data_IF_821039286531
#
_entry.id   IF_821039286531
#
_cell.length_a   1.000
_cell.length_b   1.000
_cell.length_c   1.000
_cell.angle_alpha   90.00
_cell.angle_beta   90.00
_cell.angle_gamma   90.00
#
_symmetry.space_group_name_H-M   'P 1'
#
loop_
_entity.id
_entity.type
_entity.pdbx_description
1 polymer ?
#
# COMPACT_ATOMS: atom_id res chain seq x y z
N UNK A 1 7.77 -4.06 -4.77
CA UNK A 1 6.75 -3.34 -5.78
C UNK A 1 5.30 -3.14 -5.25
N UNK A 2 5.04 -4.60 -5.10
CA UNK A 2 3.26 -4.63 -4.38
C UNK A 2 2.90 -3.67 -3.56
N UNK A 3 3.56 -3.77 -2.65
CA UNK A 3 3.72 -3.00 -1.23
C UNK A 3 3.57 -1.20 -1.56
N UNK A 4 4.55 -1.09 -2.41
CA UNK A 4 4.61 0.31 -2.82
C UNK A 4 3.53 1.03 -3.56
N UNK A 5 3.16 0.03 -4.67
CA UNK A 5 1.59 0.65 -5.40
C UNK A 5 0.32 0.03 -4.74
N UNK A 6 0.58 -0.57 -3.76
CA UNK A 6 -1.03 -0.71 -2.90
C UNK A 6 -1.09 -0.18 -1.54
N UNK A 7 0.01 -0.56 -1.53
CA UNK A 7 0.11 0.52 0.36
C UNK A 7 -0.71 -0.96 1.55
N UNK A 8 -0.54 -1.68 1.06
CA UNK A 8 -0.93 -2.90 1.84
C UNK A 8 0.03 -3.36 3.00
N UNK A 9 -0.60 -3.94 4.11
CA UNK A 9 0.75 -4.50 5.66
C UNK A 9 1.69 -5.55 4.58
N UNK A 10 2.85 -5.70 5.45
CA UNK A 10 3.68 -7.05 4.91
C UNK A 10 2.89 -8.32 4.75
N UNK A 11 2.14 -8.63 6.76
CA UNK A 11 1.62 -9.71 6.15
C UNK A 11 0.77 -9.84 5.50
N UNK A 12 -0.07 -9.32 4.47
CA UNK A 12 -1.30 -8.92 4.08
C UNK A 12 -0.48 -9.24 2.68
N UNK A 13 0.41 -8.58 2.17
CA UNK A 13 1.46 -8.66 0.98
C UNK A 13 1.51 -9.99 0.92
N UNK A 14 1.86 -10.96 1.70
CA UNK A 14 2.64 -12.48 2.22
C UNK A 14 1.31 -13.20 1.77
N UNK A 15 0.22 -12.97 2.33
CA UNK A 15 -0.96 -13.49 2.29
C UNK A 15 -1.84 -13.83 0.28
N UNK A 16 -1.28 -12.98 -0.74
CA UNK A 16 -1.73 -12.52 -1.46
C UNK A 16 -1.60 -13.60 -2.62
N UNK A 17 -2.87 -14.75 -2.95
CA UNK A 17 -3.06 -15.54 -3.89
C UNK A 17 -3.33 -15.28 -4.99
N UNK A 18 -3.38 -15.91 -6.34
CA UNK A 18 -3.58 -15.49 -7.80
C UNK A 18 -4.91 -15.16 -7.58
N UNK A 19 -6.03 -15.82 -7.13
CA UNK A 19 -7.57 -15.80 -6.78
C UNK A 19 -7.94 -14.92 -6.37
N UNK A 20 -6.74 -13.90 -5.55
CA UNK A 20 -6.97 -12.51 -4.99
C UNK A 20 -7.42 -11.26 -6.16
N UNK A 21 -6.20 -11.61 -7.21
CA UNK A 21 -6.56 -10.84 -8.05
C UNK A 21 -7.56 -10.44 -9.40
N UNK A 22 -8.46 -9.38 -9.30
CA UNK A 22 -9.14 -9.34 -10.63
C UNK A 22 -8.89 -8.80 -11.88
N UNK A 23 -8.32 -9.26 -12.58
CA UNK A 23 -7.65 -8.65 -13.97
C UNK A 23 -8.35 -8.01 -14.68
N UNK A 24 -9.66 -8.53 -14.74
CA UNK A 24 -10.97 -7.97 -16.16
C UNK A 24 -10.94 -6.22 -15.37
N UNK A 25 -11.25 -6.48 -14.13
CA UNK A 25 -11.91 -5.09 -12.71
C UNK A 25 -10.96 -4.24 -12.60
N UNK A 26 -9.36 -5.03 -12.75
CA UNK A 26 -8.01 -4.33 -12.27
C UNK A 26 -7.99 -4.19 -10.56
N UNK A 27 -8.38 -5.49 -10.06
CA UNK A 27 -8.49 -4.45 -8.56
C UNK A 27 -8.01 -5.96 -7.85
N UNK A 28 -7.67 -5.54 -6.76
CA UNK A 28 -6.75 -6.58 -5.63
C UNK A 28 -7.45 -6.84 -4.08
N UNK A 29 -7.97 -8.27 -4.10
CA UNK A 29 -8.99 -8.28 -2.72
C UNK A 29 -7.64 -8.45 -1.62
N UNK A 30 -8.24 -7.54 -1.03
CA UNK A 30 -7.45 -8.05 0.49
C UNK A 30 -8.04 -8.22 1.97
N UNK A 31 -8.28 -9.30 2.21
CA UNK A 31 -9.17 -10.32 3.12
C UNK A 31 -8.76 -11.15 4.07
N UNK A 32 -7.32 -11.43 3.83
CA UNK A 32 -6.18 -11.72 4.26
C UNK A 32 -4.99 -11.51 5.03
N UNK A 33 -4.13 -12.21 6.26
CA UNK A 33 -2.98 -12.00 6.48
C UNK A 33 -1.97 -13.73 7.05
N UNK A 34 -0.83 -13.26 6.42
CA UNK A 34 -0.25 -14.12 6.90
C UNK A 34 1.23 -14.28 7.64
N UNK A 35 0.62 -15.53 8.51
CA UNK A 35 1.72 -15.52 10.20
C UNK A 35 2.84 -15.93 9.96
N UNK A 36 4.15 -14.81 9.42
CA UNK A 36 5.04 -14.71 9.14
C UNK A 36 5.91 -14.97 10.17
N UNK A 37 5.25 -14.58 11.30
CA UNK A 37 6.18 -14.21 13.06
C UNK A 37 6.21 -15.95 13.35
N UNK A 38 4.97 -16.88 13.43
CA UNK A 38 4.70 -17.91 13.82
C UNK A 38 5.07 -18.92 12.81
N UNK A 39 3.97 -19.97 13.09
CA UNK A 39 3.74 -21.24 12.34
C UNK A 39 3.38 -21.26 11.25
N UNK A 40 3.35 -20.28 9.95
CA UNK A 40 3.21 -19.68 8.70
C UNK A 40 1.37 -19.88 8.78
N UNK A 41 1.19 -19.77 7.66
CA UNK A 41 -0.33 -20.17 7.18
C UNK A 41 -1.10 -19.18 7.10
N UNK A 42 -2.50 -18.77 6.49
CA UNK A 42 -3.07 -18.01 6.46
C UNK A 42 -4.15 -17.47 7.78
N UNK A 43 -3.61 -15.73 8.50
CA UNK A 43 -4.52 -15.92 9.48
C UNK A 43 -5.83 -14.37 9.22
N UNK A 44 -7.13 -14.74 9.53
CA UNK A 44 -7.64 -13.54 9.21
C UNK A 44 -6.88 -12.25 9.31
N UNK A 45 -7.44 -10.65 8.97
CA UNK A 45 -6.98 -9.35 8.88
C UNK A 45 -7.58 -9.18 10.63
N UNK A 46 -6.43 -8.07 10.55
CA UNK A 46 -6.75 -7.19 11.87
C UNK A 46 -8.09 -7.00 12.58
N UNK A 47 -8.91 -6.45 11.53
CA UNK A 47 -9.90 -5.77 11.83
C UNK A 47 -10.81 -5.48 10.57
N UNK A 48 -12.12 -5.93 10.19
CA UNK A 48 -12.82 -5.80 9.52
C UNK A 48 -12.29 -4.46 8.50
N UNK A 49 -12.42 -3.54 8.88
CA UNK A 49 -11.83 -2.29 7.97
C UNK A 49 -10.40 -2.60 6.97
N UNK A 50 -9.99 -3.56 7.57
CA UNK A 50 -8.50 -4.45 6.93
C UNK A 50 -9.45 -4.81 5.28
N UNK A 51 -10.56 -5.88 5.60
CA UNK A 51 -11.39 -6.64 4.59
C UNK A 51 -11.57 -5.16 3.43
N UNK A 52 -10.58 -5.23 2.28
CA UNK A 52 -10.69 -4.42 1.14
C UNK A 52 -10.43 -4.75 -0.36
N UNK A 53 -11.06 -4.37 -1.47
CA UNK A 53 -11.20 -4.61 -2.16
C UNK A 53 -10.24 -2.93 -2.99
N UNK A 54 -8.86 -2.89 -3.47
CA UNK A 54 -8.45 -1.71 -4.03
C UNK A 54 -8.28 -1.84 -5.51
N UNK A 55 -8.49 -0.84 -6.31
CA UNK A 55 -7.94 -0.58 -7.71
C UNK A 55 -6.36 -1.02 -7.85
N UNK A 56 -5.75 -1.25 -8.57
CA UNK A 56 -4.73 -1.63 -9.27
C UNK A 56 -4.25 -0.85 -10.40
N UNK A 57 -3.25 -0.42 -10.83
CA UNK A 57 -2.55 0.05 -12.38
C UNK A 57 -2.53 -1.09 -13.21
N UNK A 58 -2.61 -0.81 -14.52
CA UNK A 58 -2.50 -1.80 -15.38
C UNK A 58 -0.87 -2.31 -15.55
N UNK A 59 -0.13 -1.59 -15.44
CA UNK A 59 1.41 -1.94 -14.96
C UNK A 59 1.63 -3.21 -14.27
N UNK A 60 1.18 -3.21 -12.73
CA UNK A 60 1.21 -3.79 -11.82
C UNK A 60 -0.06 -5.38 -12.33
N UNK A 61 -1.12 -5.21 -13.25
CA UNK A 61 -1.50 -6.24 -14.14
C UNK A 61 -1.10 -6.64 -14.53
N UNK A 62 -0.08 -6.22 -15.83
CA UNK A 62 0.61 -7.02 -17.07
C UNK A 62 1.47 -7.78 -16.08
N UNK A 63 2.18 -6.97 -15.23
CA UNK A 63 3.10 -7.74 -14.46
C UNK A 63 2.95 -8.87 -13.21
N UNK A 64 1.43 -8.89 -12.84
CA UNK A 64 1.32 -10.28 -12.24
C UNK A 64 -0.02 -11.13 -12.34
N UNK A 65 -0.33 -10.98 -14.23
CA UNK A 65 -0.79 -11.88 -15.20
C UNK A 65 0.10 -12.51 -15.20
N UNK A 66 1.31 -12.18 -15.60
CA UNK A 66 2.53 -13.43 -16.22
C UNK A 66 2.91 -14.12 -14.77
N UNK A 67 3.11 -13.44 -13.54
CA UNK A 67 3.88 -14.19 -12.99
C UNK A 67 2.75 -15.12 -12.06
N UNK A 68 1.28 -14.82 -11.91
CA UNK A 68 0.81 -15.92 -11.81
C UNK A 68 0.26 -17.10 -12.02
N UNK A 69 0.92 -16.96 -13.72
CA UNK A 69 0.52 -18.03 -14.22
C UNK A 69 1.03 -19.30 -14.44
N UNK A 70 0.31 -20.15 -14.16
CA UNK A 70 0.32 -21.93 -13.66
C UNK A 70 0.84 -21.67 -12.17
N UNK A 71 0.64 -21.05 -11.30
CA UNK A 71 0.35 -21.06 -9.91
C UNK A 71 -1.06 -21.49 -9.37
N UNK A 72 -0.75 -22.08 -8.16
CA UNK A 72 -1.70 -22.82 -6.93
C UNK A 72 -3.04 -21.27 -7.13
N UNK A 73 -3.89 -21.42 -7.17
CA UNK A 73 -5.02 -20.23 -6.71
C UNK A 73 -5.16 -19.57 -5.55
N UNK A 74 -5.23 -20.73 -5.23
CA UNK A 74 -5.22 -20.72 -3.61
C UNK A 74 -4.31 -20.56 -2.50
N UNK A 75 -2.79 -20.68 -3.00
CA UNK A 75 -2.04 -20.60 -2.46
C UNK A 75 -0.81 -19.14 -2.56
N UNK A 76 -0.09 -18.56 -1.29
CA UNK A 76 0.65 -17.25 -1.39
C UNK A 76 1.37 -17.62 -2.22
N UNK A 77 1.60 -16.15 -3.30
CA UNK A 77 2.30 -15.84 -4.26
C UNK A 77 4.22 -15.89 -3.96
N UNK A 78 4.41 -15.36 -2.69
CA UNK A 78 5.53 -14.77 -2.57
C UNK A 78 6.21 -16.07 -1.26
N UNK A 79 5.46 -17.00 -0.91
CA UNK A 79 6.16 -17.99 0.55
C UNK A 79 6.22 -19.20 -0.09
N UNK A 80 7.89 -19.14 -0.15
CA UNK A 80 8.49 -20.57 -0.53
C UNK A 80 9.32 -20.78 -0.06
N UNK A 81 8.73 -21.55 1.65
CA UNK A 81 9.52 -21.44 3.04
C UNK A 81 9.26 -20.41 3.98
N UNK A 82 10.62 -20.16 4.99
CA UNK A 82 10.25 -19.51 6.05
C UNK A 82 11.02 -18.11 5.13
N UNK A 83 9.35 -16.95 5.61
CA UNK A 83 9.71 -15.61 5.08
C UNK A 83 10.06 -14.82 6.23
N UNK A 84 11.10 -13.91 6.66
CA UNK A 84 11.52 -13.07 7.66
C UNK A 84 10.94 -11.84 7.18
N UNK A 85 10.72 -10.52 7.82
CA UNK A 85 10.76 -9.06 7.51
C UNK A 85 12.15 -8.57 7.32
N UNK A 86 12.90 -9.21 8.06
CA UNK A 86 14.68 -8.59 8.07
C UNK A 86 15.31 -8.81 7.43
N UNK A 87 14.65 -10.21 6.44
CA UNK A 87 15.20 -10.43 5.32
C UNK A 87 14.85 -9.65 4.34
N UNK A 88 13.79 -9.25 4.17
CA UNK A 88 13.29 -8.43 3.15
C UNK A 88 13.69 -7.07 3.14
N UNK A 89 13.70 -6.82 4.41
CA UNK A 89 14.32 -5.19 4.70
C UNK A 89 15.59 -5.33 4.53
N UNK A 90 16.71 -6.09 4.72
CA UNK A 90 17.80 -6.51 4.25
C UNK A 90 18.41 -6.06 2.90
N UNK A 91 17.29 -6.66 1.94
CA UNK A 91 17.19 -6.68 0.95
C UNK A 91 17.09 -5.17 0.06
N UNK A 92 16.15 -4.61 1.20
CA UNK A 92 15.86 -3.32 0.33
C UNK A 92 16.89 -1.91 0.90
N UNK A 93 17.40 -2.26 1.68
CA UNK A 93 18.60 -1.75 2.42
C UNK A 93 19.70 -1.30 1.60
N UNK A 94 20.01 -2.59 1.07
CA UNK A 94 21.23 -2.83 0.00
C UNK A 94 20.52 -2.29 -1.13
N UNK A 95 19.21 -2.50 -1.48
CA UNK A 95 19.11 -1.61 -2.87
C UNK A 95 18.74 -0.06 -3.24
N UNK A 96 18.75 0.11 -1.64
CA UNK A 96 18.75 1.74 -1.21
C UNK A 96 20.14 2.39 -1.03
N UNK A 97 20.88 1.66 -0.88
CA UNK A 97 22.20 2.60 -0.67
C UNK A 97 22.98 2.24 -1.97
N UNK A 98 22.76 1.41 -3.16
CA UNK A 98 22.89 0.98 -4.16
C UNK A 98 22.13 2.28 -5.17
N UNK A 99 21.10 2.81 -4.96
CA UNK A 99 20.84 3.22 -5.13
C UNK A 99 20.88 4.82 -4.85
N UNK A 100 21.58 5.46 -4.20
CA UNK A 100 22.07 6.47 -3.24
C UNK A 100 20.42 7.47 -2.52
N UNK A 101 20.08 6.29 -1.92
CA UNK A 101 18.80 7.07 -1.96
C UNK A 101 18.37 6.73 -0.50
N UNK A 102 17.68 7.50 0.64
CA UNK A 102 17.62 6.99 1.97
C UNK A 102 16.72 5.71 1.95
N UNK A 103 17.64 5.05 3.26
CA UNK A 103 16.70 3.73 3.84
C UNK A 103 16.14 3.42 3.58
N UNK A 104 14.57 3.02 3.70
CA UNK A 104 13.45 2.76 3.84
C UNK A 104 12.92 1.35 4.09
N UNK A 105 12.09 0.98 5.37
CA UNK A 105 11.39 -0.37 5.51
C UNK A 105 10.85 -0.82 4.38
N UNK A 106 10.07 -2.01 4.52
CA UNK A 106 9.18 -2.56 3.30
C UNK A 106 7.46 -1.79 4.77
N UNK A 107 7.69 -1.35 5.41
CA UNK A 107 6.79 -0.49 6.25
C UNK A 107 6.67 0.85 5.76
N UNK A 108 7.79 1.48 5.30
CA UNK A 108 7.81 2.87 4.76
C UNK A 108 7.58 2.87 3.66
N UNK A 109 7.71 1.77 2.83
CA UNK A 109 6.64 1.65 1.08
C UNK A 109 5.41 2.06 1.20
N UNK A 110 4.56 1.43 2.47
CA UNK A 110 3.17 1.85 2.74
C UNK A 110 3.08 3.81 2.87
N UNK A 111 4.03 3.82 4.09
CA UNK A 111 4.21 5.13 3.73
C UNK A 111 4.08 6.15 2.84
N UNK A 112 5.01 5.67 2.10
CA UNK A 112 5.43 6.75 0.97
C UNK A 112 4.48 6.36 0.13
N UNK A 113 3.53 5.30 -0.15
CA UNK A 113 2.32 5.18 -1.27
C UNK A 113 1.29 6.01 -0.37
N UNK A 114 0.82 6.50 0.04
CA UNK A 114 -0.09 7.10 0.79
C UNK A 114 -0.06 9.01 0.97
N UNK A 115 1.53 9.19 1.24
CA UNK A 115 2.40 10.40 1.02
C UNK A 115 1.93 10.83 -0.27
N UNK A 116 2.25 10.17 -1.36
CA UNK A 116 1.94 10.26 -2.87
C UNK A 116 0.65 10.18 -3.19
N UNK A 117 -0.15 9.26 -2.66
CA UNK A 117 -1.72 10.04 -2.87
C UNK A 117 -2.20 11.39 -2.73
N UNK A 118 -2.09 11.47 -1.25
CA UNK A 118 -2.13 12.97 -0.30
C UNK A 118 -1.43 13.91 -1.24
N UNK A 119 -0.05 14.20 -1.37
CA UNK A 119 0.36 15.25 -2.48
C UNK A 119 -0.21 15.09 -3.74
N UNK A 120 -0.70 13.88 -4.28
CA UNK A 120 -1.69 13.96 -5.54
C UNK A 120 -3.07 14.85 -5.64
N UNK A 121 -3.35 15.06 -4.47
CA UNK A 121 -4.69 15.47 -3.83
C UNK A 121 -5.76 14.45 -3.61
N UNK A 122 -5.43 12.99 -3.78
CA UNK A 122 -6.39 12.13 -2.97
C UNK A 122 -7.03 12.32 -1.46
N UNK A 123 -8.11 12.61 -1.17
CA UNK A 123 -8.93 13.04 -0.29
C UNK A 123 -8.46 11.78 1.05
N UNK A 124 -8.22 12.33 2.34
CA UNK A 124 -8.09 11.23 3.29
C UNK A 124 -8.58 10.48 3.42
N UNK A 125 -10.14 10.50 3.01
CA UNK A 125 -10.79 9.12 3.55
C UNK A 125 -10.71 7.95 2.24
N UNK A 126 -10.41 8.47 1.70
CA UNK A 126 -9.82 7.66 0.16
C UNK A 126 -8.25 6.87 0.77
N UNK A 127 -7.64 7.54 0.77
CA UNK A 127 -6.13 7.07 1.22
C UNK A 127 -6.58 6.16 2.51
N UNK A 128 -7.25 6.45 3.60
CA UNK A 128 -7.50 5.44 5.16
C UNK A 128 -8.11 4.24 4.65
N UNK A 129 -9.12 4.64 3.65
CA UNK A 129 -10.07 3.37 3.03
C UNK A 129 -8.93 2.45 2.24
N UNK A 130 -8.30 2.96 1.32
CA UNK A 130 -7.09 2.30 0.80
C UNK A 130 -6.23 1.49 1.72
N UNK A 131 -5.46 2.11 2.62
CA UNK A 131 -4.79 1.66 3.52
C UNK A 131 -5.80 0.46 4.81
N UNK A 132 -7.03 0.41 4.50
CA UNK A 132 -7.96 -0.01 5.81
C UNK A 132 -7.30 0.31 7.10
N UNK A 133 -7.35 1.17 7.35
CA UNK A 133 -7.88 1.97 8.79
C UNK A 133 -9.00 1.97 9.24
N UNK A 134 -9.42 1.59 10.31
CA UNK A 134 -10.28 1.58 11.02
C UNK A 134 -11.34 2.95 11.00
N UNK A 135 -10.24 3.89 11.95
CA UNK A 135 -10.46 5.51 12.00
C UNK A 135 -9.80 6.43 10.83
N UNK A 136 -10.23 7.64 10.07
CA UNK A 136 -9.54 8.44 9.26
C UNK A 136 -8.48 9.39 10.45
N UNK A 137 -9.18 9.05 11.57
CA UNK A 137 -8.21 9.87 12.59
C UNK A 137 -6.85 9.33 12.26
N UNK A 138 -6.33 8.03 12.32
CA UNK A 138 -5.17 7.37 12.40
C UNK A 138 -4.19 7.90 10.98
N UNK A 139 -4.99 7.91 9.94
CA UNK A 139 -4.07 8.71 8.66
C UNK A 139 -3.59 9.95 8.94
N UNK A 140 -5.28 11.04 9.52
CA UNK A 140 -4.54 12.06 9.98
C UNK A 140 -3.27 12.68 10.51
N UNK A 141 -3.33 11.81 11.83
CA UNK A 141 -2.31 11.66 13.26
C UNK A 141 -0.82 11.46 12.38
N UNK A 142 -1.12 9.73 11.24
CA UNK A 142 0.05 9.60 10.71
C UNK A 142 0.53 10.76 9.71
N UNK A 143 -0.06 11.33 9.04
CA UNK A 143 0.01 12.36 7.86
C UNK A 143 -0.25 13.82 8.20
N UNK A 144 -0.46 13.97 9.34
CA UNK A 144 -0.36 15.45 10.05
C UNK A 144 0.29 16.53 9.05
N UNK A 145 1.81 16.19 8.66
CA UNK A 145 2.57 17.80 8.58
C UNK A 145 2.04 17.69 6.98
N UNK A 146 2.11 16.62 6.61
CA UNK A 146 1.51 16.71 4.51
C UNK A 146 -0.17 17.37 4.65
N UNK A 147 -0.53 17.42 5.47
CA UNK A 147 -2.01 17.13 5.25
C UNK A 147 -1.83 19.25 5.64
N UNK A 148 -1.06 19.74 6.42
CA UNK A 148 -1.01 21.08 7.06
C UNK A 148 -0.37 21.72 5.76
N UNK A 149 1.05 20.94 4.91
CA UNK A 149 1.56 21.74 3.86
C UNK A 149 0.41 21.83 2.70
N UNK A 150 -0.39 20.75 2.39
CA UNK A 150 -1.44 21.02 1.30
C UNK A 150 -2.88 22.08 1.91
N UNK A 151 -2.82 22.12 3.23
CA UNK A 151 -3.73 23.01 3.44
C UNK A 151 -3.27 24.06 3.17
N UNK A 152 -2.26 24.71 3.68
CA UNK A 152 -1.34 25.87 3.04
C UNK A 152 -1.09 26.54 2.08
N UNK A 153 -1.13 25.80 1.19
CA UNK A 153 -1.13 25.47 -0.94
C UNK A 153 -2.29 25.73 -1.20
N UNK A 154 -3.49 25.07 -0.34
CA UNK A 154 -5.21 25.16 -0.45
C UNK A 154 -5.32 26.98 0.01
N UNK A 155 -4.85 27.58 0.65
CA UNK A 155 -4.94 29.48 1.46
C UNK A 155 -4.15 29.75 -0.12
N UNK A 156 -3.04 29.46 -0.71
CA UNK A 156 -2.50 30.47 -1.35
C UNK A 156 -3.13 30.05 -2.93
N UNK A 157 -3.88 29.27 -2.82
CA UNK A 157 -4.83 29.01 -4.53
C UNK A 157 -6.31 29.73 -4.43
N UNK A 158 -6.95 29.63 -2.82
CA UNK A 158 -8.54 30.33 -2.52
C UNK A 158 -7.86 31.81 -2.16
N UNK A 159 -6.93 32.54 -1.92
CA UNK A 159 -6.64 33.74 -2.10
C UNK A 159 -6.34 34.82 -3.64
N UNK A 160 -5.54 33.41 -4.70
CA UNK A 160 -5.45 34.40 -5.77
C UNK A 160 -6.88 34.03 -6.52
N UNK A 161 -8.26 32.30 -6.55
CA UNK A 161 -9.20 32.17 -6.65
C UNK A 161 -9.51 33.80 -6.51
N UNK A 162 -9.77 34.32 -5.00
CA UNK A 162 -10.69 35.74 -4.74
C UNK A 162 -10.52 36.96 -5.46
N UNK A 163 -9.28 37.16 -5.52
CA UNK A 163 -8.54 38.06 -6.06
C UNK A 163 -8.67 38.30 -7.97
N UNK A 164 -8.94 37.29 -7.99
CA UNK A 164 -9.19 37.24 -9.84
C UNK A 164 -10.98 37.48 -10.45
N UNK A 165 -11.67 37.68 -9.15
CA UNK A 165 -13.22 37.84 -9.27
C UNK A 165 -13.52 39.28 -9.50
N UNK A 166 -12.52 40.12 -9.83
CA UNK A 166 -12.30 41.67 -10.11
C UNK A 166 -13.40 42.15 -11.59
#
# INVERSE_FOLDING_TARGET
LLVAKTGMRFSEALAITPQDFDFSRQSLSINKTWDYKGKGGFLPTKNQSSVRKIQIDWQLIIQFSTLVKGLPQDEPIFISGNVYNSTVNDILTRHCKNAGIPVISVHGLRHTHASLLLFAGVSIASVAQRLGHSSMTTTQKTYLHIIQELENKDVDLVMRSLSSLN
#
